data_IF_249149957621
#
_entry.id   IF_249149957621
#
_cell.length_a   1.000
_cell.length_b   1.000
_cell.length_c   1.000
_cell.angle_alpha   90.00
_cell.angle_beta   90.00
_cell.angle_gamma   90.00
#
_symmetry.space_group_name_H-M   'P 1'
#
loop_
_entity.id
_entity.type
_entity.pdbx_description
1 polymer ?
#
# COMPACT_ATOMS: atom_id res chain seq x y z
N UNK A 1 -70.29 19.72 -101.57
CA UNK A 1 -69.23 18.78 -102.27
C UNK A 1 -68.65 18.33 -100.98
N UNK A 2 -68.66 17.95 -99.66
CA UNK A 2 -67.81 16.94 -99.70
C UNK A 2 -66.26 16.38 -99.17
N UNK A 3 -65.26 16.29 -98.13
CA UNK A 3 -65.90 14.75 -97.15
C UNK A 3 -64.55 14.60 -96.54
N UNK A 4 -64.84 14.68 -95.12
CA UNK A 4 -64.61 13.74 -94.14
C UNK A 4 -63.17 13.22 -94.25
N UNK A 5 -62.19 13.37 -93.02
CA UNK A 5 -61.89 12.23 -91.90
C UNK A 5 -61.33 12.38 -90.85
N UNK A 6 -61.58 11.35 -89.82
CA UNK A 6 -61.61 11.21 -87.98
C UNK A 6 -60.35 11.36 -88.16
N UNK A 7 -59.96 11.48 -86.38
CA UNK A 7 -58.49 10.47 -85.53
C UNK A 7 -57.49 10.35 -85.80
N UNK A 8 -56.21 10.75 -84.84
CA UNK A 8 -55.98 9.82 -84.04
C UNK A 8 -55.36 10.57 -83.27
N UNK A 9 -55.40 9.90 -81.85
CA UNK A 9 -55.06 10.02 -80.60
C UNK A 9 -53.78 9.01 -80.30
N UNK A 10 -52.68 10.01 -80.02
CA UNK A 10 -51.59 9.85 -80.01
C UNK A 10 -50.85 9.71 -78.78
N UNK A 11 -50.99 9.09 -77.41
CA UNK A 11 -50.65 8.95 -76.27
C UNK A 11 -48.79 8.97 -76.15
N UNK A 12 -48.23 9.99 -75.83
CA UNK A 12 -47.08 10.14 -75.71
C UNK A 12 -46.87 9.04 -74.09
N UNK A 13 -46.41 7.92 -74.80
CA UNK A 13 -45.68 7.43 -73.44
C UNK A 13 -44.49 7.85 -73.02
N UNK A 14 -43.99 8.30 -71.94
CA UNK A 14 -42.68 8.69 -71.27
C UNK A 14 -41.74 7.68 -71.13
N UNK A 15 -40.59 7.40 -72.03
CA UNK A 15 -39.97 7.15 -72.06
C UNK A 15 -39.21 6.86 -70.60
N UNK A 16 -39.06 5.09 -69.87
CA UNK A 16 -38.63 4.73 -68.92
C UNK A 16 -37.12 5.39 -69.33
N UNK A 17 -36.23 6.51 -68.63
CA UNK A 17 -34.90 6.73 -68.34
C UNK A 17 -34.40 5.51 -67.51
N UNK A 18 -33.84 4.72 -68.89
CA UNK A 18 -32.42 3.67 -68.56
C UNK A 18 -32.12 4.24 -67.37
N UNK A 19 -32.10 3.27 -65.79
CA UNK A 19 -31.08 3.38 -64.50
C UNK A 19 -29.95 2.82 -64.95
N UNK A 20 -28.86 3.70 -65.12
CA UNK A 20 -27.33 2.81 -65.37
C UNK A 20 -27.30 1.63 -64.27
N UNK A 21 -26.75 0.59 -64.66
CA UNK A 21 -26.75 -0.77 -63.58
C UNK A 21 -24.58 -0.31 -63.42
N UNK A 22 -24.85 -0.42 -62.12
CA UNK A 22 -22.73 -0.24 -62.06
C UNK A 22 -22.44 -1.08 -62.34
N UNK A 23 -21.60 -1.05 -63.15
CA UNK A 23 -21.01 -2.17 -63.46
C UNK A 23 -20.00 -2.81 -62.60
N UNK A 24 -19.35 -4.13 -62.46
CA UNK A 24 -18.72 -4.96 -61.33
C UNK A 24 -17.36 -4.27 -61.09
N UNK A 25 -16.58 -3.54 -62.13
CA UNK A 25 -15.15 -3.24 -62.05
C UNK A 25 -15.52 -1.61 -60.95
N UNK A 26 -16.77 -0.78 -61.35
CA UNK A 26 -17.29 0.13 -60.24
C UNK A 26 -17.27 -0.13 -58.68
N UNK A 27 -17.98 -1.07 -59.09
CA UNK A 27 -18.33 -1.81 -57.58
C UNK A 27 -17.06 -2.27 -56.91
N UNK A 28 -16.10 -2.91 -57.57
CA UNK A 28 -14.63 -3.61 -56.95
C UNK A 28 -13.73 -2.06 -56.89
N UNK A 29 -13.90 -1.05 -57.66
CA UNK A 29 -12.93 0.15 -57.11
C UNK A 29 -13.77 0.80 -56.20
N UNK A 30 -14.71 0.42 -55.90
CA UNK A 30 -15.31 1.51 -54.81
C UNK A 30 -15.10 0.44 -53.26
N UNK A 31 -15.49 -0.33 -53.15
CA UNK A 31 -15.18 -1.49 -51.99
C UNK A 31 -13.36 -1.63 -51.84
N UNK A 32 -12.62 -1.56 -53.23
CA UNK A 32 -10.88 -1.44 -52.98
C UNK A 32 -10.83 0.08 -52.21
N UNK A 33 -11.47 1.33 -52.86
CA UNK A 33 -11.29 2.66 -52.10
C UNK A 33 -11.97 2.59 -50.29
N UNK A 34 -13.12 2.03 -50.27
CA UNK A 34 -13.63 1.67 -48.80
C UNK A 34 -12.95 1.32 -47.96
N UNK A 35 -11.63 -0.18 -48.33
CA UNK A 35 -11.16 -0.43 -47.65
C UNK A 35 -9.96 0.07 -47.04
N UNK A 36 -9.21 0.85 -48.02
CA UNK A 36 -8.24 1.63 -48.09
C UNK A 36 -8.64 2.75 -47.33
N UNK A 37 -9.78 3.64 -47.59
CA UNK A 37 -10.21 4.70 -46.51
C UNK A 37 -10.54 3.99 -45.07
N UNK A 38 -11.19 2.45 -44.71
CA UNK A 38 -11.18 1.89 -43.20
C UNK A 38 -10.02 1.78 -42.87
N UNK A 39 -8.98 1.37 -43.71
CA UNK A 39 -7.77 0.93 -43.08
C UNK A 39 -7.21 2.36 -42.23
N UNK A 40 -7.34 3.29 -43.60
CA UNK A 40 -6.25 4.70 -42.87
C UNK A 40 -6.96 5.20 -41.45
N UNK A 41 -8.71 4.91 -41.80
CA UNK A 41 -9.31 6.20 -40.39
C UNK A 41 -9.09 5.12 -39.12
N UNK A 42 -9.28 4.05 -39.22
CA UNK A 42 -8.76 2.76 -37.83
C UNK A 42 -7.58 3.49 -37.24
N UNK A 43 -6.41 2.92 -38.32
CA UNK A 43 -5.37 3.60 -37.76
C UNK A 43 -5.07 5.12 -36.94
N UNK A 44 -5.67 6.31 -37.15
CA UNK A 44 -6.14 7.62 -36.95
C UNK A 44 -6.65 7.18 -35.75
N UNK A 45 -7.92 7.04 -35.52
CA UNK A 45 -8.37 6.63 -34.31
C UNK A 45 -7.81 6.11 -33.14
N UNK A 46 -7.00 5.10 -33.21
CA UNK A 46 -5.89 3.97 -32.60
C UNK A 46 -4.92 5.39 -32.05
N UNK A 47 -3.83 6.10 -32.69
CA UNK A 47 -3.05 6.85 -32.42
C UNK A 47 -3.72 8.20 -31.41
N UNK A 48 -5.04 8.36 -31.93
CA UNK A 48 -5.81 9.34 -31.43
C UNK A 48 -6.03 8.74 -29.90
N UNK A 49 -6.76 8.00 -29.57
CA UNK A 49 -7.31 7.46 -28.32
C UNK A 49 -6.15 6.93 -27.48
N UNK A 50 -5.18 6.38 -27.73
CA UNK A 50 -4.01 6.69 -26.46
C UNK A 50 -3.31 7.60 -26.45
N UNK A 51 -3.36 8.73 -26.94
CA UNK A 51 -2.83 10.13 -25.85
C UNK A 51 -3.95 10.60 -24.93
N UNK A 52 -5.02 10.25 -25.60
CA UNK A 52 -5.70 10.67 -24.71
C UNK A 52 -6.52 9.86 -23.25
N UNK A 53 -6.18 8.54 -23.54
CA UNK A 53 -6.63 7.69 -21.98
C UNK A 53 -5.62 7.92 -21.04
N UNK A 54 -3.97 8.21 -21.65
CA UNK A 54 -3.37 8.73 -20.30
C UNK A 54 -3.62 10.14 -19.88
N UNK A 55 -3.87 11.16 -20.45
CA UNK A 55 -4.33 12.35 -19.81
C UNK A 55 -5.86 11.94 -18.86
N UNK A 56 -6.90 11.15 -19.67
CA UNK A 56 -7.57 10.59 -18.88
C UNK A 56 -7.68 10.19 -17.56
N UNK A 57 -6.25 9.23 -17.23
CA UNK A 57 -6.29 8.44 -16.19
C UNK A 57 -5.15 9.47 -15.19
N UNK A 58 -4.17 10.56 -15.77
CA UNK A 58 -3.95 11.02 -14.64
C UNK A 58 -5.18 12.76 -14.37
N UNK A 59 -5.71 12.79 -15.33
CA UNK A 59 -7.38 13.38 -14.78
C UNK A 59 -7.89 12.82 -13.22
N UNK A 60 -8.19 11.32 -13.88
CA UNK A 60 -8.80 10.64 -12.75
C UNK A 60 -8.08 10.37 -11.71
N UNK A 61 -7.00 10.13 -11.39
CA UNK A 61 -5.83 9.97 -10.59
C UNK A 61 -6.11 11.40 -9.70
N UNK A 62 -5.55 12.40 -10.52
CA UNK A 62 -6.03 14.10 -9.55
C UNK A 62 -7.01 14.33 -9.22
N UNK A 63 -8.70 13.91 -9.80
CA UNK A 63 -9.77 14.21 -9.66
C UNK A 63 -9.75 13.20 -7.77
N UNK A 64 -9.42 12.01 -8.13
CA UNK A 64 -9.37 11.22 -6.65
C UNK A 64 -8.98 11.90 -5.61
N UNK A 65 -7.41 12.21 -5.49
CA UNK A 65 -6.88 12.68 -4.82
C UNK A 65 -7.27 14.24 -3.98
N UNK A 66 -8.03 14.56 -4.92
CA UNK A 66 -8.78 16.08 -4.68
C UNK A 66 -9.98 16.21 -4.01
N UNK A 67 -10.59 15.01 -4.75
CA UNK A 67 -11.60 14.65 -3.75
C UNK A 67 -11.74 13.59 -2.71
N UNK A 68 -10.81 13.02 -2.06
CA UNK A 68 -9.99 12.46 -0.91
C UNK A 68 -10.04 13.74 -0.15
N UNK A 69 -8.80 14.59 -0.86
CA UNK A 69 -8.69 15.72 0.29
C UNK A 69 -10.22 16.99 0.89
N UNK A 70 -11.13 16.84 -0.31
CA UNK A 70 -12.37 17.54 0.21
C UNK A 70 -13.36 16.86 0.97
N UNK A 71 -13.32 15.42 0.57
CA UNK A 71 -14.21 14.59 1.71
C UNK A 71 -13.40 14.77 3.57
N UNK A 72 -12.20 15.14 3.25
CA UNK A 72 -11.44 15.26 4.35
C UNK A 72 -12.23 16.60 5.06
N UNK A 73 -12.10 17.27 4.28
CA UNK A 73 -12.44 18.85 5.17
C UNK A 73 -14.04 18.52 5.46
N UNK A 74 -14.91 17.79 4.67
CA UNK A 74 -16.42 17.36 4.79
C UNK A 74 -16.34 17.31 6.11
N UNK A 75 -15.71 15.78 6.39
CA UNK A 75 -16.23 14.70 7.01
C UNK A 75 -15.55 15.49 8.36
N UNK A 76 -14.61 16.31 8.53
CA UNK A 76 -13.77 16.86 9.80
C UNK A 76 -12.49 15.59 10.61
N UNK A 77 -12.70 14.27 9.27
CA UNK A 77 -11.39 13.57 9.99
C UNK A 77 -10.45 13.41 8.92
N UNK A 78 -9.51 12.52 8.87
CA UNK A 78 -8.80 12.07 7.94
C UNK A 78 -8.96 10.89 6.79
N UNK A 79 -9.05 11.56 5.61
CA UNK A 79 -10.03 10.99 4.24
C UNK A 79 -8.63 10.37 3.30
N UNK A 80 -8.62 9.70 2.24
CA UNK A 80 -7.87 9.77 1.36
C UNK A 80 -7.89 8.54 0.58
N UNK A 81 -6.87 8.36 -0.42
CA UNK A 81 -6.97 7.14 -1.56
C UNK A 81 -5.79 6.27 -1.52
N UNK A 82 -6.13 4.72 -1.39
CA UNK A 82 -5.26 3.71 -1.49
C UNK A 82 -5.54 3.44 -2.43
N UNK A 83 -4.13 3.00 -3.34
CA UNK A 83 -3.81 2.72 -4.22
C UNK A 83 -3.28 1.53 -4.17
N UNK A 84 -3.80 0.46 -5.50
CA UNK A 84 -3.53 -0.79 -4.83
C UNK A 84 -2.56 -1.31 -6.07
N UNK A 85 -1.34 -2.08 -5.66
CA UNK A 85 -0.45 -2.49 -6.64
C UNK A 85 -1.18 -3.93 -7.47
N UNK A 86 -0.87 -3.80 -8.50
CA UNK A 86 -1.83 -5.16 -9.64
C UNK A 86 -0.55 -6.12 -10.03
N UNK A 87 -1.17 -7.09 -9.68
CA UNK A 87 -0.44 -8.64 -9.60
C UNK A 87 -0.34 -9.10 -11.38
N UNK A 88 -0.63 -7.89 -12.21
CA UNK A 88 -0.94 -8.54 -13.47
C UNK A 88 0.26 -7.67 -14.23
N UNK A 89 1.08 -6.59 -13.51
CA UNK A 89 2.22 -6.04 -13.69
C UNK A 89 3.65 -7.34 -13.74
N UNK A 90 3.26 -8.16 -12.76
CA UNK A 90 4.50 -9.11 -12.45
C UNK A 90 5.11 -10.55 -13.58
N UNK A 91 5.93 -10.31 -13.66
CA UNK A 91 6.39 -11.50 -14.13
C UNK A 91 6.63 -12.62 -13.61
N UNK A 92 5.98 -12.58 -12.37
CA UNK A 92 5.52 -13.70 -11.72
C UNK A 92 4.08 -14.00 -11.89
N UNK A 93 3.57 -14.36 -12.75
CA UNK A 93 2.45 -14.91 -13.43
C UNK A 93 1.55 -16.05 -12.54
N UNK A 94 2.36 -16.74 -11.57
CA UNK A 94 1.66 -17.64 -10.76
C UNK A 94 1.79 -17.52 -9.36
N UNK A 95 2.81 -16.25 -9.00
CA UNK A 95 3.06 -16.34 -7.38
C UNK A 95 3.92 -16.66 -7.04
N UNK A 96 4.57 -17.39 -7.07
CA UNK A 96 5.70 -18.30 -6.73
C UNK A 96 7.13 -17.74 -6.42
N UNK A 97 7.46 -16.63 -6.64
CA UNK A 97 8.55 -15.59 -6.64
C UNK A 97 9.54 -16.29 -7.44
N UNK A 98 9.12 -17.20 -8.17
CA UNK A 98 10.27 -17.52 -9.44
C UNK A 98 10.35 -17.15 -10.40
N UNK A 99 11.38 -16.97 -11.52
CA UNK A 99 11.12 -16.33 -12.94
C UNK A 99 11.15 -17.80 -13.56
N UNK A 100 9.79 -18.09 -14.00
CA UNK A 100 9.80 -19.78 -14.85
C UNK A 100 9.69 -19.49 -16.45
N UNK A 101 9.85 -20.25 -16.86
CA UNK A 101 10.19 -20.74 -18.22
C UNK A 101 9.12 -19.74 -19.13
N UNK A 102 9.13 -18.70 -19.49
CA UNK A 102 7.83 -18.01 -20.53
C UNK A 102 7.36 -16.86 -19.68
N UNK A 103 7.95 -16.78 -18.54
CA UNK A 103 7.67 -15.50 -17.39
C UNK A 103 8.86 -14.29 -17.55
N UNK A 104 9.86 -14.36 -18.24
CA UNK A 104 10.69 -13.23 -18.30
C UNK A 104 10.65 -12.59 -19.97
N UNK A 105 9.93 -11.65 -19.89
CA UNK A 105 9.18 -10.38 -20.97
C UNK A 105 9.98 -9.94 -22.04
N UNK A 106 10.97 -9.70 -21.05
CA UNK A 106 12.22 -9.00 -21.28
C UNK A 106 13.20 -8.95 -21.32
N UNK A 107 13.64 -10.62 -21.17
CA UNK A 107 14.93 -11.44 -21.80
C UNK A 107 16.27 -11.09 -20.67
N UNK A 108 15.76 -10.44 -19.63
CA UNK A 108 16.86 -10.08 -18.60
C UNK A 108 17.02 -11.05 -17.68
N UNK A 109 16.49 -12.35 -17.82
CA UNK A 109 16.90 -13.16 -16.28
C UNK A 109 16.35 -12.91 -15.31
N UNK A 110 15.81 -11.94 -14.94
CA UNK A 110 15.34 -11.40 -13.62
C UNK A 110 13.70 -11.37 -13.19
N UNK A 111 13.36 -11.94 -11.89
CA UNK A 111 11.87 -11.79 -12.06
C UNK A 111 11.21 -9.79 -11.59
N UNK A 112 10.82 -10.26 -12.75
CA UNK A 112 10.24 -7.83 -12.72
C UNK A 112 8.73 -8.32 -12.41
N UNK A 113 8.81 -7.83 -11.31
CA UNK A 113 7.36 -7.59 -10.65
C UNK A 113 7.08 -6.38 -10.94
N UNK A 114 6.45 -5.58 -12.14
CA UNK A 114 6.20 -4.42 -12.28
C UNK A 114 5.24 -4.21 -11.50
N UNK A 115 5.42 -2.65 -10.88
CA UNK A 115 4.86 -2.55 -9.69
C UNK A 115 4.15 -1.09 -10.63
N UNK A 116 2.50 -2.07 -10.61
CA UNK A 116 1.92 -1.12 -11.07
C UNK A 116 0.86 -0.73 -9.92
N UNK A 117 0.05 0.22 -10.43
CA UNK A 117 -1.16 0.65 -10.01
C UNK A 117 -2.26 0.99 -11.20
N UNK A 118 -2.98 -0.02 -10.77
CA UNK A 118 -4.54 0.24 -11.93
C UNK A 118 -5.50 0.61 -11.34
N UNK A 119 -5.82 0.14 -10.16
CA UNK A 119 -6.88 1.03 -9.11
C UNK A 119 -6.87 1.40 -7.98
N UNK A 120 -8.01 2.35 -7.49
CA UNK A 120 -8.23 3.28 -6.79
C UNK A 120 -9.21 3.28 -5.95
N UNK A 121 -9.14 3.56 -4.66
CA UNK A 121 -10.73 3.38 -3.62
C UNK A 121 -10.33 4.32 -2.75
N UNK A 122 -11.36 5.40 -1.85
CA UNK A 122 -11.27 6.29 -1.09
C UNK A 122 -11.34 5.22 0.31
N UNK A 123 -10.45 6.07 1.05
CA UNK A 123 -9.94 5.48 2.48
C UNK A 123 -10.12 6.59 3.82
N UNK A 124 -10.80 5.77 4.49
CA UNK A 124 -10.96 7.11 5.84
C UNK A 124 -10.80 6.24 7.36
N UNK A 125 -10.26 7.22 8.07
CA UNK A 125 -9.82 6.74 9.32
C UNK A 125 -11.11 6.63 10.40
N UNK A 126 -11.27 4.97 10.53
CA UNK A 126 -12.57 4.94 10.94
C UNK A 126 -12.65 5.57 12.37
N UNK A 127 -14.25 6.30 12.71
CA UNK A 127 -14.25 6.98 14.07
C UNK A 127 -14.08 6.39 15.35
N UNK A 128 -14.15 4.81 14.92
CA UNK A 128 -13.76 3.90 15.83
C UNK A 128 -12.37 3.98 16.41
N UNK A 129 -11.95 4.23 17.69
CA UNK A 129 -10.91 3.79 18.28
C UNK A 129 -11.00 2.12 18.77
N UNK A 130 -10.26 1.55 18.66
CA UNK A 130 -10.60 0.25 19.28
C UNK A 130 -10.08 0.71 20.30
N UNK A 131 -10.95 1.04 21.24
CA UNK A 131 -11.30 0.94 22.59
C UNK A 131 -11.27 -0.37 23.51
N UNK A 132 -10.62 -0.69 24.48
CA UNK A 132 -10.47 -1.26 25.18
C UNK A 132 -10.00 -1.46 26.79
N UNK A 133 -10.46 -1.81 27.96
CA UNK A 133 -9.26 -2.16 29.15
C UNK A 133 -8.73 -3.69 28.39
N UNK A 134 -7.21 -3.25 29.10
CA UNK A 134 -6.42 -4.45 29.23
C UNK A 134 -6.44 -4.85 31.02
N UNK A 135 -6.34 -6.07 30.98
CA UNK A 135 -5.75 -6.17 32.39
C UNK A 135 -4.54 -6.46 32.17
N UNK A 136 -3.70 -6.43 33.26
CA UNK A 136 -2.14 -6.93 33.30
C UNK A 136 -2.23 -7.74 33.95
N UNK A 137 -3.09 -9.34 33.67
CA UNK A 137 -2.63 -10.38 34.46
C UNK A 137 -1.08 -10.62 34.86
N UNK A 138 -0.49 -10.23 35.82
CA UNK A 138 0.45 -10.71 35.49
C UNK A 138 1.08 -12.35 34.59
N UNK A 139 2.26 -11.69 33.93
CA UNK A 139 2.63 -12.87 33.49
C UNK A 139 3.05 -13.58 34.43
N UNK A 140 2.93 -15.20 34.76
CA UNK A 140 4.05 -15.59 35.46
C UNK A 140 4.48 -16.03 34.28
N UNK A 141 5.98 -15.00 34.17
CA UNK A 141 7.47 -15.05 33.80
C UNK A 141 7.68 -16.11 33.50
N UNK A 142 7.63 -17.34 33.12
CA UNK A 142 8.48 -18.39 33.14
C UNK A 142 9.85 -17.84 33.76
N UNK A 143 9.76 -17.69 35.34
CA UNK A 143 11.43 -17.28 35.35
C UNK A 143 12.52 -18.77 35.51
N UNK A 144 12.48 -19.41 34.05
CA UNK A 144 12.83 -20.33 33.86
C UNK A 144 13.98 -20.15 33.07
N UNK A 145 15.37 -19.70 33.96
CA UNK A 145 16.66 -19.39 34.01
C UNK A 145 17.40 -18.18 34.33
N UNK A 146 17.06 -18.34 35.89
CA UNK A 146 18.41 -18.29 36.49
C UNK A 146 18.35 -17.68 38.26
N UNK A 147 17.55 -18.25 38.87
CA UNK A 147 17.61 -18.49 40.23
C UNK A 147 18.30 -19.57 40.03
N UNK A 148 19.72 -19.55 40.82
CA UNK A 148 20.43 -20.28 40.77
C UNK A 148 20.03 -20.39 42.30
N UNK A 149 19.01 -21.87 42.31
CA UNK A 149 18.61 -22.34 43.32
C UNK A 149 19.92 -23.40 43.97
N UNK A 150 20.56 -23.35 44.65
CA UNK A 150 21.70 -23.94 45.50
C UNK A 150 21.14 -25.18 45.78
N UNK A 151 19.85 -25.29 46.02
CA UNK A 151 19.60 -26.65 46.35
C UNK A 151 18.42 -27.44 44.52
N UNK A 152 19.61 -27.73 43.86
CA UNK A 152 19.35 -28.18 42.31
C UNK A 152 18.73 -29.25 42.42
N UNK A 153 18.64 -30.70 43.43
CA UNK A 153 18.05 -31.57 43.53
C UNK A 153 16.81 -31.07 44.52
N UNK A 154 16.46 -30.33 45.42
CA UNK A 154 15.32 -30.27 46.06
C UNK A 154 15.55 -31.33 47.42
N UNK A 155 16.62 -31.70 48.13
CA UNK A 155 17.30 -32.35 48.96
C UNK A 155 17.33 -31.86 50.40
N UNK A 156 17.39 -30.35 50.58
CA UNK A 156 17.81 -29.45 51.28
C UNK A 156 19.09 -29.97 52.31
N UNK A 157 19.48 -30.66 51.47
CA UNK A 157 21.32 -30.66 51.94
C UNK A 157 22.59 -29.88 50.50
N UNK A 158 23.29 -29.13 51.05
CA UNK A 158 24.15 -28.75 50.23
C UNK A 158 25.70 -29.55 49.51
N UNK A 159 24.97 -30.60 48.45
CA UNK A 159 26.18 -30.94 47.57
C UNK A 159 27.31 -30.03 47.04
N UNK A 160 28.72 -31.25 47.26
CA UNK A 160 29.40 -30.31 46.49
C UNK A 160 29.33 -30.18 45.22
N UNK A 161 29.61 -28.60 44.80
CA UNK A 161 29.31 -28.11 43.66
C UNK A 161 28.09 -27.32 43.46
N UNK A 162 27.48 -27.20 44.61
CA UNK A 162 25.86 -26.18 44.37
C UNK A 162 26.03 -24.78 45.56
N UNK A 163 26.97 -24.82 45.95
CA UNK A 163 27.81 -23.88 46.92
C UNK A 163 28.18 -22.80 45.95
N UNK A 164 27.58 -22.04 45.30
CA UNK A 164 27.96 -20.45 44.55
C UNK A 164 28.62 -19.80 44.77
N UNK A 165 28.47 -19.25 46.27
CA UNK A 165 29.18 -18.21 46.78
C UNK A 165 30.44 -18.72 47.69
N UNK A 166 30.25 -19.76 48.22
CA UNK A 166 31.48 -20.31 49.16
C UNK A 166 31.20 -20.04 50.73
N UNK A 167 29.89 -20.22 51.05
CA UNK A 167 29.13 -19.85 52.11
C UNK A 167 29.32 -20.38 53.46
N UNK A 168 29.09 -21.56 52.33
CA UNK A 168 28.59 -23.10 53.39
C UNK A 168 27.44 -23.35 53.86
N UNK A 169 26.59 -22.09 53.45
CA UNK A 169 25.10 -22.73 53.45
C UNK A 169 23.52 -22.82 52.32
N UNK A 170 22.57 -22.97 52.75
CA UNK A 170 21.84 -23.56 51.69
C UNK A 170 20.59 -22.55 51.09
N UNK A 171 20.99 -21.89 50.44
CA UNK A 171 20.51 -20.47 50.50
C UNK A 171 19.31 -20.22 49.24
N UNK A 172 18.26 -20.16 50.21
CA UNK A 172 16.85 -20.13 49.20
C UNK A 172 16.33 -18.43 48.63
N UNK A 173 16.95 -18.60 47.39
CA UNK A 173 16.60 -16.64 46.78
C UNK A 173 17.41 -15.60 46.71
N UNK A 174 18.80 -16.31 47.02
CA UNK A 174 19.48 -14.79 47.12
C UNK A 174 20.37 -14.69 45.75
N UNK A 175 19.61 -14.14 44.79
CA UNK A 175 20.02 -13.52 44.11
C UNK A 175 19.22 -11.74 43.93
N UNK A 176 19.82 -10.44 44.85
CA UNK A 176 18.83 -9.49 44.60
C UNK A 176 19.23 -8.84 43.46
N UNK A 177 17.80 -9.17 42.32
CA UNK A 177 18.24 -8.15 41.24
C UNK A 177 17.92 -6.93 41.67
N UNK A 178 18.91 -6.04 41.73
CA UNK A 178 19.41 -4.52 41.83
C UNK A 178 19.00 -4.09 40.27
N UNK A 179 18.53 -4.86 39.55
CA UNK A 179 18.11 -4.91 37.68
C UNK A 179 16.53 -5.50 38.14
N UNK A 180 15.98 -3.91 38.33
CA UNK A 180 14.50 -3.70 38.28
C UNK A 180 14.14 -3.77 36.73
N UNK A 181 13.90 -4.91 36.14
CA UNK A 181 13.74 -4.78 34.69
C UNK A 181 12.04 -5.82 34.80
N UNK A 182 11.15 -5.24 35.67
CA UNK A 182 9.61 -5.93 35.17
C UNK A 182 9.14 -6.00 33.92
N UNK A 183 9.58 -7.18 33.48
CA UNK A 183 8.73 -6.80 32.02
C UNK A 183 7.31 -7.33 32.03
N UNK A 184 6.26 -6.34 31.74
CA UNK A 184 5.17 -6.97 31.44
C UNK A 184 4.71 -6.81 30.13
N UNK A 185 4.16 -7.95 29.16
CA UNK A 185 3.92 -8.05 28.11
C UNK A 185 1.93 -7.78 28.08
N UNK A 186 1.73 -7.17 26.76
CA UNK A 186 -0.21 -7.03 27.03
C UNK A 186 0.23 -7.57 25.56
N UNK A 187 -0.54 -8.79 25.32
CA UNK A 187 -1.22 -9.40 24.06
C UNK A 187 -2.16 -8.80 23.28
N UNK A 188 -2.17 -8.28 22.37
CA UNK A 188 -3.68 -7.81 21.49
C UNK A 188 -3.45 -8.72 20.56
N UNK A 189 -4.73 -9.79 20.37
CA UNK A 189 -4.89 -11.20 19.41
C UNK A 189 -4.95 -9.62 18.34
N UNK A 190 -4.63 -9.97 17.17
CA UNK A 190 -5.40 -8.76 15.63
C UNK A 190 -5.34 -10.07 14.38
N UNK A 191 -6.47 -10.31 14.02
CA UNK A 191 -6.75 -10.89 12.62
C UNK A 191 -6.00 -10.29 11.36
N UNK A 192 -5.24 -9.20 11.39
CA UNK A 192 -5.36 -8.57 10.54
C UNK A 192 -3.81 -8.28 9.95
N UNK A 193 -3.34 -8.28 8.53
CA UNK A 193 -2.42 -8.35 8.13
C UNK A 193 -2.03 -6.44 8.39
N UNK A 194 -1.29 -6.21 9.29
CA UNK A 194 -0.79 -4.99 9.94
C UNK A 194 -0.23 -4.25 8.53
N UNK A 195 -0.49 -3.03 8.08
CA UNK A 195 0.49 -1.62 7.01
C UNK A 195 1.05 -0.85 7.74
N UNK A 196 0.87 -0.88 8.70
CA UNK A 196 1.93 0.22 9.75
C UNK A 196 1.92 -0.55 10.50
N UNK A 197 3.05 -0.44 11.65
CA UNK A 197 3.39 -0.45 13.03
C UNK A 197 2.69 0.27 13.70
N UNK A 198 1.39 -0.25 14.51
CA UNK A 198 0.53 0.16 15.56
C UNK A 198 1.01 1.44 16.17
N UNK A 199 0.19 2.32 17.31
CA UNK A 199 0.86 3.25 18.22
C UNK A 199 -0.16 2.74 18.85
N UNK A 200 -0.41 2.49 20.47
CA UNK A 200 -0.91 2.79 21.37
C UNK A 200 -0.87 3.98 22.36
N UNK A 201 -1.86 4.44 23.25
CA UNK A 201 -1.97 5.27 24.25
C UNK A 201 -2.46 4.20 25.37
N UNK A 202 -1.78 4.53 26.26
CA UNK A 202 -1.48 3.80 27.58
C UNK A 202 -1.66 5.17 29.02
N UNK A 203 -2.53 5.55 29.26
CA UNK A 203 -2.42 6.49 30.45
C UNK A 203 -2.19 7.46 30.42
N UNK A 204 -2.52 8.18 29.00
CA UNK A 204 -1.86 9.17 28.34
C UNK A 204 -0.85 9.31 27.22
N UNK A 205 -0.23 7.98 27.71
CA UNK A 205 1.13 8.05 26.78
C UNK A 205 1.22 7.31 26.04
N UNK A 206 1.85 7.54 24.66
CA UNK A 206 1.88 7.09 23.77
C UNK A 206 3.03 6.08 23.35
N UNK A 207 2.98 4.40 22.93
CA UNK A 207 4.04 3.82 23.24
C UNK A 207 3.59 2.81 21.65
N UNK A 208 5.05 2.83 21.07
CA UNK A 208 5.30 2.08 19.42
C UNK A 208 5.32 0.72 19.95
N UNK A 209 4.32 0.44 19.19
CA UNK A 209 4.22 -1.40 19.76
C UNK A 209 4.90 -2.54 18.10
N UNK A 210 5.88 -3.30 19.11
CA UNK A 210 6.25 -3.61 18.41
C UNK A 210 6.08 -5.27 17.97
N UNK A 211 5.60 -5.95 17.16
CA UNK A 211 5.23 -6.91 16.49
C UNK A 211 6.36 -7.94 17.10
N UNK A 212 6.04 -8.91 18.18
CA UNK A 212 6.90 -9.92 18.39
C UNK A 212 6.03 -11.17 17.54
N UNK A 213 7.48 -11.98 16.87
CA UNK A 213 7.08 -12.80 15.67
C UNK A 213 6.36 -13.18 15.85
N UNK A 214 5.93 -14.43 14.68
CA UNK A 214 4.49 -15.26 14.98
C UNK A 214 5.53 -16.61 15.80
N UNK A 215 4.29 -16.22 17.19
CA UNK A 215 4.48 -17.78 17.68
C UNK A 215 3.90 -18.77 17.63
N UNK A 216 4.70 -19.84 16.70
CA UNK A 216 3.99 -20.97 16.46
C UNK A 216 4.15 -21.87 18.47
N UNK A 217 2.88 -21.27 18.87
CA UNK A 217 2.43 -22.67 19.71
C UNK A 217 2.85 -24.14 19.08
N UNK A 218 3.84 -25.20 19.54
CA UNK A 218 4.32 -26.51 18.63
C UNK A 218 2.30 -27.58 18.51
N UNK A 219 1.45 -26.59 18.68
CA UNK A 219 0.44 -27.73 18.30
C UNK A 219 -0.22 -27.17 17.26
N UNK A 220 -0.63 -27.81 16.26
CA UNK A 220 -1.56 -27.44 14.54
C UNK A 220 -2.73 -26.54 15.03
N UNK A 221 -2.37 -24.94 15.56
CA UNK A 221 -3.28 -24.14 15.46
C UNK A 221 -3.57 -22.66 14.81
N UNK A 222 -4.06 -22.23 14.56
CA UNK A 222 -4.26 -21.03 13.78
C UNK A 222 -2.81 -19.91 14.04
N UNK A 223 -1.67 -19.64 13.48
CA UNK A 223 -0.98 -18.42 13.82
C UNK A 223 -1.60 -17.39 14.34
N UNK A 224 -0.84 -17.32 15.60
CA UNK A 224 -1.57 -15.64 15.70
C UNK A 224 -1.00 -14.87 15.78
N UNK A 225 -0.77 -13.43 15.76
CA UNK A 225 0.26 -12.39 15.73
C UNK A 225 -0.18 -11.84 16.96
N UNK A 226 1.01 -11.74 17.92
CA UNK A 226 0.62 -10.64 19.12
C UNK A 226 1.64 -9.44 18.93
N UNK A 227 0.80 -8.77 19.52
CA UNK A 227 1.09 -7.13 19.45
C UNK A 227 1.76 -7.00 20.87
N UNK A 228 3.04 -6.79 21.13
CA UNK A 228 3.58 -6.56 22.55
C UNK A 228 3.81 -5.06 22.48
N UNK A 229 3.96 -4.67 23.81
CA UNK A 229 4.13 -3.62 24.29
C UNK A 229 4.63 -3.27 25.73
N UNK A 230 5.84 -2.90 25.52
CA UNK A 230 6.80 -2.01 27.06
C UNK A 230 6.70 -1.18 27.60
N UNK A 231 5.56 -1.70 28.48
CA UNK A 231 4.80 -0.08 29.62
C UNK A 231 6.25 -0.49 30.30
N UNK A 232 6.86 0.75 31.17
CA UNK A 232 7.64 0.86 32.73
C UNK A 232 6.51 0.78 33.49
N UNK A 233 6.01 -0.73 33.89
CA UNK A 233 4.76 -0.07 35.20
C UNK A 233 5.67 -0.29 36.16
N UNK A 234 5.74 0.74 37.06
CA UNK A 234 6.38 0.80 38.25
C UNK A 234 5.38 0.39 39.47
N UNK A 235 5.43 -1.37 40.08
CA UNK A 235 4.54 -2.05 41.10
C UNK A 235 5.39 -3.27 41.53
N UNK A 236 5.51 -3.30 42.72
CA UNK A 236 6.02 -4.40 43.39
C UNK A 236 5.30 -6.03 42.96
N UNK A 237 6.40 -6.78 42.63
CA UNK A 237 5.37 -8.13 42.79
C UNK A 237 4.47 -8.55 43.65
N UNK A 238 3.25 -8.68 44.14
CA UNK A 238 2.60 -8.98 45.37
C UNK A 238 3.55 -10.30 45.54
N UNK A 239 3.47 -10.45 47.14
CA UNK A 239 3.48 -11.20 47.79
C UNK A 239 3.00 -12.33 48.16
N UNK A 240 1.51 -12.06 47.46
CA UNK A 240 0.33 -13.41 47.52
C UNK A 240 0.63 -14.55 46.24
N UNK A 241 1.84 -15.48 46.32
CA UNK A 241 2.26 -15.63 45.22
C UNK A 241 1.07 -16.86 44.96
N UNK A 242 0.23 -17.54 46.11
CA UNK A 242 -0.97 -18.57 45.61
C UNK A 242 -2.49 -17.46 45.09
N UNK A 243 -2.46 -16.52 45.90
CA UNK A 243 -3.43 -15.89 45.47
C UNK A 243 -4.84 -16.29 46.55
N UNK A 244 -4.24 -17.05 48.18
CA UNK A 244 -4.94 -17.72 48.36
C UNK A 244 -5.76 -16.35 49.64
N UNK A 245 -4.72 -14.54 49.80
CA UNK A 245 -5.45 -13.88 50.53
C UNK A 245 -4.59 -13.73 51.64
N UNK A 246 -3.44 -14.97 51.99
CA UNK A 246 -3.42 -15.24 53.32
C UNK A 246 -1.37 -15.14 53.40
N UNK A 247 -0.70 -14.11 54.08
CA UNK A 247 0.79 -14.60 54.12
C UNK A 247 1.16 -15.27 54.35
N UNK A 248 1.66 -16.36 53.44
CA UNK A 248 2.34 -17.99 53.57
C UNK A 248 3.88 -17.79 53.85
N UNK A 249 4.60 -18.90 54.77
CA UNK A 249 5.93 -18.92 54.93
C UNK A 249 6.56 -18.96 53.86
N UNK A 250 7.33 -17.86 53.78
CA UNK A 250 8.37 -17.92 52.27
C UNK A 250 7.48 -16.68 51.31
N UNK A 251 6.60 -16.02 51.47
CA UNK A 251 5.90 -15.33 50.74
C UNK A 251 6.07 -13.78 51.57
N UNK A 252 6.39 -13.74 52.23
CA UNK A 252 6.94 -11.81 52.84
C UNK A 252 8.67 -11.42 52.63
N UNK A 253 9.24 -11.26 51.50
CA UNK A 253 9.55 -10.95 50.66
C UNK A 253 10.48 -9.87 51.55
N UNK A 254 9.60 -8.52 51.78
CA UNK A 254 10.12 -7.45 52.73
C UNK A 254 10.39 -7.61 54.19
N UNK A 255 9.50 -8.55 55.08
CA UNK A 255 10.13 -9.28 56.02
C UNK A 255 8.68 -7.86 57.57
N UNK A 256 7.82 -7.26 56.89
CA UNK A 256 7.15 -6.55 57.40
C UNK A 256 6.14 -7.54 57.95
N UNK A 257 5.54 -9.06 57.75
CA UNK A 257 4.86 -9.38 58.44
C UNK A 257 3.21 -8.87 57.67
N UNK A 258 3.18 -8.26 56.83
CA UNK A 258 1.64 -8.02 56.71
C UNK A 258 1.76 -8.61 55.07
N UNK A 259 0.61 -9.26 54.75
CA UNK A 259 0.71 -9.33 52.91
C UNK A 259 0.62 -8.29 52.09
N UNK A 260 1.52 -7.96 51.55
CA UNK A 260 1.47 -6.56 49.98
C UNK A 260 1.02 -7.68 48.88
N UNK A 261 -0.14 -7.43 48.72
CA UNK A 261 -0.75 -7.84 47.60
C UNK A 261 -0.20 -7.51 46.23
N UNK A 262 0.97 -6.45 46.35
CA UNK A 262 1.31 -5.97 45.36
C UNK A 262 0.53 -4.95 44.39
N UNK A 263 0.89 -3.78 44.30
CA UNK A 263 0.19 -2.81 43.51
C UNK A 263 -0.26 -3.55 42.22
N UNK A 264 -1.72 -3.86 41.98
CA UNK A 264 -2.26 -4.66 41.09
C UNK A 264 -1.70 -3.26 39.44
N UNK A 265 -0.87 -4.08 38.98
CA UNK A 265 -0.44 -3.13 38.26
C UNK A 265 -1.34 -2.97 37.24
N UNK A 266 -1.95 -1.83 37.09
CA UNK A 266 -2.88 -0.70 36.20
C UNK A 266 -3.69 -2.19 35.48
N UNK A 267 -5.20 -1.75 35.92
CA UNK A 267 -6.06 -1.45 34.81
C UNK A 267 -6.02 -0.21 33.96
N UNK A 268 -5.79 -0.28 32.47
CA UNK A 268 -5.39 0.76 31.67
C UNK A 268 -6.31 0.63 30.79
N UNK A 269 -7.23 1.98 30.40
CA UNK A 269 -7.88 2.29 29.10
C UNK A 269 -6.75 2.36 27.66
N UNK A 270 -6.52 1.31 27.10
CA UNK A 270 -6.36 1.37 25.44
C UNK A 270 -6.94 2.05 24.78
N UNK A 271 -5.94 2.87 23.78
CA UNK A 271 -6.40 3.35 22.44
C UNK A 271 -5.69 3.19 21.50
N UNK A 272 -6.48 2.15 20.33
CA UNK A 272 -5.78 1.51 19.19
C UNK A 272 -6.51 2.96 18.11
N UNK A 273 -5.47 2.89 17.49
CA UNK A 273 -5.68 3.84 16.55
C UNK A 273 -5.53 2.88 15.49
N UNK A 274 -7.24 2.53 15.28
CA UNK A 274 -7.71 1.66 13.47
C UNK A 274 -6.68 2.14 12.53
N UNK A 275 -6.62 1.45 11.45
CA UNK A 275 -5.50 1.40 10.03
C UNK A 275 -7.45 2.05 9.10
N UNK A 276 -6.64 2.97 8.13
CA UNK A 276 -7.40 3.17 6.80
C UNK A 276 -7.98 2.54 6.39
N UNK A 277 -9.40 2.34 6.78
CA UNK A 277 -10.55 1.58 6.21
C UNK A 277 -11.14 2.05 4.58
N UNK A 278 -11.28 0.78 3.60
CA UNK A 278 -12.30 1.60 2.64
C UNK A 278 -14.01 1.99 3.04
N UNK A 279 -13.67 3.25 2.76
CA UNK A 279 -15.20 4.10 2.94
C UNK A 279 -15.90 3.17 2.67
N UNK A 280 -17.21 3.29 3.66
CA UNK A 280 -18.39 1.99 3.45
C UNK A 280 -18.98 2.18 1.97
N UNK A 281 -18.97 1.16 1.27
CA UNK A 281 -20.40 1.02 -0.03
C UNK A 281 -18.87 1.68 -1.10
N UNK A 282 -17.75 2.06 -1.03
CA UNK A 282 -16.88 2.14 -2.06
C UNK A 282 -15.91 0.60 -2.72
N UNK A 283 -16.09 0.72 -3.90
CA UNK A 283 -15.40 -0.10 -4.53
C UNK A 283 -14.09 0.08 -5.33
N UNK A 284 -12.86 -0.30 -5.49
CA UNK A 284 -12.15 0.07 -6.27
C UNK A 284 -12.60 0.45 -7.43
N UNK A 285 -11.84 1.92 -7.97
CA UNK A 285 -12.44 2.06 -9.69
C UNK A 285 -10.84 2.08 -10.11
N UNK A 286 -10.91 1.61 -11.38
CA UNK A 286 -10.12 1.29 -12.23
C UNK A 286 -9.60 2.45 -13.23
N UNK A 287 -8.67 2.69 -13.10
CA UNK A 287 -7.84 3.35 -14.73
C UNK A 287 -8.43 2.87 -15.73
N UNK A 288 -8.38 3.97 -16.76
CA UNK A 288 -8.76 3.73 -18.29
C UNK A 288 -7.95 2.38 -18.47
N UNK A 289 -8.68 1.71 -19.61
CA UNK A 289 -7.62 0.52 -19.60
C UNK A 289 -6.51 0.69 -20.37
N UNK A 290 -5.58 0.22 -20.17
CA UNK A 290 -4.21 -0.02 -20.76
C UNK A 290 -2.88 1.30 -19.88
N UNK A 291 -3.80 1.98 -18.80
CA UNK A 291 -3.27 3.05 -18.15
C UNK A 291 -2.92 2.23 -16.74
N UNK A 292 -1.34 2.57 -16.21
CA UNK A 292 -0.94 2.56 -15.13
C UNK A 292 -0.25 3.86 -14.45
N UNK A 293 -0.31 3.92 -13.18
CA UNK A 293 0.66 4.35 -12.38
C UNK A 293 1.80 3.90 -12.32
N UNK A 294 2.69 3.91 -12.73
CA UNK A 294 4.01 3.68 -12.83
C UNK A 294 5.03 3.59 -11.55
N UNK A 295 5.02 2.60 -10.72
CA UNK A 295 5.88 3.32 -9.21
C UNK A 295 7.38 2.90 -9.98
N UNK A 296 7.57 2.28 -10.70
CA UNK A 296 9.33 2.02 -11.13
C UNK A 296 9.45 2.85 -11.47
N UNK A 297 9.21 3.55 -12.57
CA UNK A 297 9.69 5.09 -13.33
C UNK A 297 9.00 6.38 -12.35
N UNK A 298 8.41 6.31 -11.12
CA UNK A 298 8.58 7.26 -9.98
C UNK A 298 9.96 7.47 -10.10
N UNK A 299 10.62 8.55 -10.46
CA UNK A 299 12.36 8.40 -10.65
C UNK A 299 12.61 9.53 -11.45
N UNK A 300 13.91 10.45 -10.94
CA UNK A 300 13.70 11.51 -11.72
C UNK A 300 14.90 11.60 -12.81
N UNK A 301 15.58 10.68 -13.22
CA UNK A 301 16.57 10.10 -13.49
C UNK A 301 16.86 8.44 -14.33
N UNK A 302 17.04 8.14 -15.27
CA UNK A 302 17.19 6.94 -15.95
C UNK A 302 17.84 5.61 -14.85
N UNK A 303 19.27 6.48 -14.80
CA UNK A 303 20.37 5.52 -13.87
C UNK A 303 19.89 5.51 -12.64
N UNK A 304 18.84 6.44 -11.88
CA UNK A 304 18.28 6.80 -10.35
C UNK A 304 17.99 5.20 -10.00
N UNK A 305 18.15 4.77 -8.38
CA UNK A 305 17.08 3.92 -8.12
C UNK A 305 15.59 4.02 -8.03
N UNK A 306 14.67 3.31 -8.16
CA UNK A 306 13.53 3.13 -8.37
C UNK A 306 12.71 3.87 -7.22
N UNK A 307 11.91 4.57 -7.06
CA UNK A 307 11.06 5.08 -6.60
C UNK A 307 11.56 6.67 -6.17
N UNK A 308 12.56 7.26 -6.86
CA UNK A 308 13.20 8.33 -5.61
C UNK A 308 12.26 9.47 -5.36
N UNK A 309 10.92 9.48 -5.99
CA UNK A 309 9.97 10.27 -5.87
C UNK A 309 8.73 9.74 -4.99
N UNK A 310 8.97 8.55 -4.27
CA UNK A 310 7.82 7.73 -3.82
C UNK A 310 8.39 7.93 -2.12
N UNK A 311 7.36 7.99 -1.57
CA UNK A 311 7.06 7.94 0.17
C UNK A 311 8.33 6.30 0.70
N UNK A 312 9.29 6.41 1.72
CA UNK A 312 10.06 5.22 1.97
C UNK A 312 9.09 4.26 2.40
N UNK A 313 7.89 4.54 3.34
CA UNK A 313 6.75 3.64 3.69
C UNK A 313 5.99 3.14 2.73
N UNK A 314 6.02 2.97 1.52
CA UNK A 314 5.65 2.58 0.45
C UNK A 314 6.28 0.96 0.29
N UNK A 315 7.57 1.44 0.51
CA UNK A 315 8.57 0.37 -0.02
C UNK A 315 9.69 0.05 1.07
N UNK A 316 9.50 -0.16 2.02
CA UNK A 316 10.34 -0.84 3.44
C UNK A 316 10.79 -1.86 2.64
N UNK A 317 12.35 -1.76 3.17
CA UNK A 317 13.33 -2.89 2.09
C UNK A 317 13.33 -3.08 1.04
N UNK A 318 12.95 -2.09 0.37
CA UNK A 318 12.80 -2.09 -1.35
C UNK A 318 12.17 -2.92 -1.91
N UNK A 319 10.86 -3.25 -1.38
CA UNK A 319 9.44 -3.98 -1.36
C UNK A 319 8.48 -3.14 -1.55
N UNK A 320 7.36 -2.96 -2.23
CA UNK A 320 6.39 -2.35 -2.54
C UNK A 320 5.52 -2.90 -1.52
N UNK A 321 4.58 -2.32 -0.99
CA UNK A 321 3.57 -3.12 0.09
C UNK A 321 1.89 -3.03 -0.92
N UNK A 322 1.56 -3.88 -1.02
CA UNK A 322 0.15 -4.31 -1.81
C UNK A 322 -1.10 -3.06 -1.90
N UNK A 323 -1.15 -2.35 -0.74
CA UNK A 323 -2.01 -1.17 -0.22
C UNK A 323 -1.10 -0.25 -0.46
N UNK A 324 -0.99 1.20 -1.51
CA UNK A 324 -0.25 2.33 -0.37
C UNK A 324 -1.38 3.67 -0.57
N UNK A 325 -0.91 4.30 0.67
CA UNK A 325 -2.03 5.04 1.60
C UNK A 325 -1.48 6.52 1.12
N UNK A 326 -2.29 7.24 0.83
CA UNK A 326 -2.45 8.60 0.81
C UNK A 326 -3.55 8.82 1.69
N UNK A 327 -3.23 9.66 2.92
CA UNK A 327 -4.21 10.15 3.61
C UNK A 327 -4.27 12.10 3.88
N UNK A 328 -5.13 12.55 3.88
CA UNK A 328 -5.22 13.99 3.98
C UNK A 328 -5.96 14.45 5.43
N UNK A 329 -5.21 15.60 6.19
CA UNK A 329 -5.88 15.96 7.20
C UNK A 329 -7.57 16.91 6.78
N UNK A 330 -7.90 17.24 7.57
CA UNK A 330 -9.04 17.93 7.61
C UNK A 330 -8.80 19.40 7.01
N UNK A 331 -7.34 19.89 7.35
CA UNK A 331 -6.88 20.94 6.37
C UNK A 331 -6.31 20.70 5.29
N UNK A 332 -6.87 19.60 4.58
CA UNK A 332 -6.66 19.45 3.27
C UNK A 332 -4.61 19.06 3.36
N UNK A 333 -3.74 18.79 4.62
CA UNK A 333 -2.48 18.47 3.95
C UNK A 333 -2.38 17.18 4.09
N UNK A 334 -1.57 16.63 3.89
CA UNK A 334 -0.78 15.07 3.79
C UNK A 334 -0.74 14.91 5.03
N UNK A 335 -1.21 13.88 6.04
CA UNK A 335 -0.77 12.87 6.86
C UNK A 335 -0.06 11.98 6.97
N UNK A 336 0.99 11.12 7.87
CA UNK A 336 1.41 10.23 8.05
C UNK A 336 3.04 10.09 7.59
N UNK A 337 3.43 9.08 7.40
CA UNK A 337 4.63 9.06 6.88
C UNK A 337 5.25 9.95 5.93
N UNK A 338 4.02 9.71 4.62
CA UNK A 338 3.96 10.50 3.31
C UNK A 338 4.15 12.25 3.24
N UNK A 339 3.77 12.32 4.35
CA UNK A 339 3.85 14.00 4.68
C UNK A 339 5.42 14.51 4.69
N UNK A 340 5.91 13.49 4.83
CA UNK A 340 7.55 13.90 5.04
C UNK A 340 8.33 14.18 3.48
N UNK A 341 7.96 13.71 2.53
CA UNK A 341 8.81 13.58 1.07
C UNK A 341 8.70 14.81 0.28
N UNK A 342 7.31 15.94 0.90
CA UNK A 342 7.59 17.64 0.22
C UNK A 342 6.51 17.35 -0.97
N UNK A 343 7.25 16.19 -1.74
CA UNK A 343 5.89 16.02 -2.95
C UNK A 343 6.28 14.87 -3.90
N UNK A 344 5.16 14.37 -3.76
CA UNK A 344 5.06 13.09 -4.77
C UNK A 344 4.84 13.19 -5.80
N UNK A 345 5.29 12.71 -6.87
CA UNK A 345 5.47 12.54 -8.23
C UNK A 345 4.96 11.18 -9.03
N UNK A 346 3.52 11.11 -9.33
CA UNK A 346 3.33 9.70 -9.79
C UNK A 346 3.17 10.06 -11.06
N UNK A 347 3.66 8.94 -11.62
CA UNK A 347 3.97 8.94 -13.38
C UNK A 347 2.90 7.80 -14.05
N UNK A 348 2.21 8.54 -15.07
CA UNK A 348 0.84 7.75 -15.52
C UNK A 348 1.95 7.13 -16.76
N UNK A 349 1.34 6.38 -16.90
CA UNK A 349 2.14 5.35 -18.27
C UNK A 349 0.86 4.48 -18.86
N UNK A 350 1.23 3.93 -19.92
CA UNK A 350 0.78 2.76 -20.86
C UNK A 350 1.12 1.70 -20.21
N UNK A 351 0.48 0.82 -20.09
CA UNK A 351 0.69 -0.76 -19.15
C UNK A 351 1.96 -1.56 -19.72
N UNK A 352 1.94 -1.21 -21.75
CA UNK A 352 2.79 -1.82 -22.62
C UNK A 352 4.18 -1.24 -22.13
N UNK A 353 4.31 0.06 -22.29
CA UNK A 353 5.29 0.60 -21.93
C UNK A 353 5.97 0.29 -20.63
N UNK A 354 5.25 -0.11 -19.84
CA UNK A 354 5.51 0.07 -18.29
C UNK A 354 6.29 -1.62 -17.77
N UNK A 355 5.37 -2.22 -18.93
CA UNK A 355 6.15 -3.71 -18.40
C UNK A 355 6.73 -4.24 -19.66
N UNK A 356 7.71 -3.47 -20.38
CA UNK A 356 8.84 -3.24 -21.33
C UNK A 356 9.83 -2.66 -20.16
N UNK A 357 9.55 -2.24 -18.60
CA UNK A 357 10.49 -1.35 -18.29
C UNK A 357 10.91 -0.32 -19.14
N UNK A 358 10.50 0.38 -20.18
CA UNK A 358 10.93 1.79 -20.92
C UNK A 358 10.92 2.63 -19.82
N UNK A 359 12.25 3.60 -20.42
CA UNK A 359 12.33 5.28 -19.89
C UNK A 359 11.18 5.83 -20.71
N UNK A 360 10.76 6.83 -19.50
CA UNK A 360 9.51 7.40 -20.37
C UNK A 360 9.79 8.38 -21.49
N UNK A 361 11.36 8.81 -21.44
CA UNK A 361 12.09 9.27 -22.48
C UNK A 361 12.54 8.67 -23.17
N UNK A 362 13.00 8.93 -24.35
CA UNK A 362 13.40 8.09 -25.73
C UNK A 362 15.07 8.58 -25.42
N UNK A 363 15.87 8.07 -24.63
CA UNK A 363 17.41 8.28 -24.60
C UNK A 363 17.92 7.75 -25.88
N UNK A 364 19.17 8.16 -26.43
CA UNK A 364 20.14 8.07 -27.73
C UNK A 364 20.60 6.47 -27.47
N UNK A 365 20.38 5.63 -28.47
CA UNK A 365 20.62 4.11 -28.48
C UNK A 365 20.48 3.35 -27.54
N UNK A 366 18.76 3.77 -26.96
CA UNK A 366 17.44 2.48 -26.37
C UNK A 366 16.58 1.80 -27.60
N UNK A 367 16.78 0.55 -27.14
CA UNK A 367 16.80 -0.68 -27.70
C UNK A 367 15.14 -1.05 -28.33
N UNK A 368 14.37 -0.05 -27.54
CA UNK A 368 13.30 0.53 -27.96
C UNK A 368 12.81 1.61 -27.35
N UNK A 369 11.55 2.04 -28.03
CA UNK A 369 11.12 3.64 -27.86
C UNK A 369 10.03 3.75 -27.31
N UNK A 370 9.51 4.05 -26.19
CA UNK A 370 8.35 4.77 -25.73
C UNK A 370 7.31 4.70 -26.43
N UNK A 371 6.17 4.19 -26.60
CA UNK A 371 4.80 4.39 -27.81
C UNK A 371 3.76 5.76 -27.38
N UNK A 372 3.94 6.04 -26.38
CA UNK A 372 2.86 6.56 -25.44
C UNK A 372 2.72 7.85 -25.05
N UNK A 373 1.68 8.69 -24.69
CA UNK A 373 1.69 10.11 -24.25
C UNK A 373 2.33 9.91 -22.55
N UNK A 374 2.45 10.64 -22.03
CA UNK A 374 3.55 10.73 -20.54
C UNK A 374 2.69 12.10 -19.53
N UNK A 375 2.23 11.53 -18.62
CA UNK A 375 1.64 12.74 -17.85
C UNK A 375 2.24 12.13 -15.81
N UNK A 376 2.58 13.03 -15.97
CA UNK A 376 2.62 13.10 -14.31
C UNK A 376 1.88 13.93 -13.10
N UNK A 377 1.41 13.30 -12.24
CA UNK A 377 0.23 13.81 -11.31
C UNK A 377 1.41 13.78 -10.13
N UNK A 378 1.13 15.43 -9.86
CA UNK A 378 2.61 15.90 -8.73
C UNK A 378 1.21 16.86 -7.21
N UNK A 379 1.48 15.61 -6.15
CA UNK A 379 0.86 15.91 -4.84
C UNK A 379 2.04 16.61 -4.23
N UNK A 380 1.39 18.19 -3.65
CA UNK A 380 2.22 18.63 -2.36
C UNK A 380 2.04 18.42 -1.43
N UNK A 381 2.82 17.53 -0.52
CA UNK A 381 2.19 16.73 0.82
C UNK A 381 2.00 18.04 1.60
N UNK A 382 2.25 19.31 1.85
CA UNK A 382 1.69 20.49 3.10
C UNK A 382 1.03 21.19 2.74
N UNK A 383 0.12 21.27 0.94
CA UNK A 383 -0.90 22.11 0.78
C UNK A 383 -2.08 20.94 0.40
N UNK A 384 -1.67 20.04 -0.01
CA UNK A 384 -2.85 18.99 -0.42
C UNK A 384 -2.84 19.28 -1.93
N UNK A 385 -2.31 20.09 -2.25
CA UNK A 385 -2.50 20.69 -4.06
C UNK A 385 -2.32 19.47 -4.70
N UNK A 386 -3.00 18.90 -5.91
CA UNK A 386 -2.76 18.09 -6.90
C UNK A 386 -2.55 18.87 -8.33
N UNK A 387 -1.47 18.74 -8.67
CA UNK A 387 -1.36 19.26 -10.54
C UNK A 387 -0.95 18.24 -11.19
N UNK A 388 -1.11 18.13 -12.68
CA UNK A 388 -0.81 17.46 -13.88
C UNK A 388 -0.20 18.35 -14.73
N UNK A 389 1.15 17.66 -14.69
CA UNK A 389 2.18 18.08 -15.89
C UNK A 389 2.70 16.98 -17.05
N UNK A 390 3.34 17.65 -18.34
CA UNK A 390 4.02 16.83 -19.27
C UNK A 390 5.17 16.10 -18.16
N UNK A 391 5.83 15.42 -18.90
CA UNK A 391 6.86 15.39 -18.94
C UNK A 391 8.10 15.85 -19.52
N UNK A 392 9.32 16.49 -19.26
CA UNK A 392 10.50 17.17 -20.17
C UNK A 392 10.74 16.42 -20.98
N UNK A 393 10.71 16.95 -22.06
CA UNK A 393 11.49 16.90 -23.32
C UNK A 393 12.88 16.48 -23.67
N UNK A 394 13.41 15.35 -24.56
CA UNK A 394 14.13 14.53 -24.63
C UNK A 394 15.66 15.69 -24.56
N UNK A 395 15.36 16.84 -25.09
CA UNK A 395 16.44 18.17 -25.25
C UNK A 395 16.66 18.39 -23.82
N UNK A 396 15.88 19.14 -23.05
CA UNK A 396 15.51 19.33 -21.84
C UNK A 396 16.38 18.58 -20.71
N UNK A 397 15.60 17.21 -20.66
CA UNK A 397 16.34 16.18 -20.29
C UNK A 397 17.27 15.92 -19.88
N UNK A 398 18.57 16.26 -21.32
CA UNK A 398 19.91 15.93 -21.01
C UNK A 398 20.73 16.48 -20.66
N UNK A 399 20.05 17.93 -20.41
CA UNK A 399 20.60 19.51 -19.26
C UNK A 399 20.28 19.38 -17.54
N UNK A 400 18.96 18.65 -17.52
CA UNK A 400 18.60 18.67 -16.29
C UNK A 400 18.68 17.49 -15.96
N UNK A 401 18.65 16.47 -16.06
CA UNK A 401 18.70 14.98 -15.70
C UNK A 401 17.33 14.87 -14.70
N UNK A 402 16.67 15.35 -14.84
CA UNK A 402 15.27 15.34 -14.04
C UNK A 402 13.63 15.05 -15.10
N UNK A 403 13.20 13.89 -15.24
CA UNK A 403 12.37 14.09 -16.03
C UNK A 403 10.89 14.67 -15.31
N UNK A 404 10.99 15.54 -14.23
CA UNK A 404 9.79 15.94 -13.38
C UNK A 404 10.16 17.13 -13.58
N UNK A 405 11.25 17.98 -13.88
CA UNK A 405 11.61 19.29 -13.91
C UNK A 405 10.35 20.54 -14.23
N UNK A 406 9.71 19.71 -14.99
CA UNK A 406 8.19 20.94 -15.40
C UNK A 406 7.28 21.17 -13.65
N UNK A 407 7.01 19.48 -13.43
CA UNK A 407 5.88 19.40 -12.35
C UNK A 407 6.57 19.83 -11.18
N UNK A 408 8.10 20.22 -10.68
CA UNK A 408 8.93 20.23 -9.51
C UNK A 408 8.68 21.69 -9.51
N UNK A 409 8.50 22.80 -10.38
CA UNK A 409 8.41 23.75 -11.07
C UNK A 409 6.94 24.50 -10.75
N UNK A 410 5.85 23.61 -10.93
CA UNK A 410 4.51 23.52 -10.93
C UNK A 410 4.36 24.32 -12.35
N UNK A 411 5.25 24.47 -13.71
CA UNK A 411 4.71 24.43 -14.91
C UNK A 411 3.58 23.66 -15.45
N UNK A 412 2.81 24.34 -15.18
CA UNK A 412 1.27 23.36 -16.25
C UNK A 412 1.17 23.84 -17.23
N UNK A 413 0.42 23.25 -18.03
CA UNK A 413 -0.21 23.49 -19.38
C UNK A 413 -0.80 25.07 -19.76
#
# INVERSE_FOLDING_TARGET
MTTSRRHDRRMRGRIPRSRSAFTLVEMLVVITILLVMMGVTVAVINVSAEGERIRSGASQVQSYLAGARDRAAFAGRPCGVRLFLDPLGSEDINGNSQLDNGEDANGNNLLDLGHLVTSMVYIQVPDDWQQGSFTVTSHQGDASSSLLIEDVKFNGVLDPGEDSDGDGQLDSGEDTLTGTTDWRSIDLLLNTNLLRKPRIMIQGHWYTVWAKGDWTYQNNGPVHRYLAIRPRFRGSMGEDFNNNGVLDQGEDINGNGELDQGTRVGEGEYRLRLQPAVMPGQEPVLLPAGVAVDLDQCRRRHDAAFAETLPKSWYPANTYLPALDILFSPNGTVVGPEASKGVIHLLVNDIADSTQKLFPIDLPGAAALNQSDKRVVSLFTRTGYVTTSEIVSLPEYLGTKNQFYYAERGETE
#
